data_IF_663035452840
#
_entry.id   IF_663035452840
#
_cell.length_a   1.000
_cell.length_b   1.000
_cell.length_c   1.000
_cell.angle_alpha   90.00
_cell.angle_beta   90.00
_cell.angle_gamma   90.00
#
_symmetry.space_group_name_H-M   'P 1'
#
loop_
_entity.id
_entity.type
_entity.pdbx_description
1 polymer ?
#
# COMPACT_ATOMS: atom_id res chain seq x y z
N UNK A 1 -0.92 -16.74 -3.43
CA UNK A 1 -1.21 -15.98 -2.87
C UNK A 1 -1.51 -14.38 -3.40
N UNK A 2 -2.83 -14.23 -4.01
CA UNK A 2 -2.94 -13.19 -4.79
C UNK A 2 -2.59 -11.67 -3.78
N UNK A 3 -2.05 -10.42 -4.50
CA UNK A 3 -1.53 -9.01 -3.76
C UNK A 3 -3.23 -8.44 -3.36
N UNK A 4 -3.02 -8.72 -1.72
CA UNK A 4 -4.25 -7.76 -0.99
C UNK A 4 -3.83 -6.48 -1.60
N UNK A 5 -4.97 -5.90 -1.86
CA UNK A 5 -4.94 -4.47 -1.95
C UNK A 5 -3.89 -3.52 -0.89
N UNK A 6 -3.88 -4.02 0.28
CA UNK A 6 -3.11 -3.11 1.46
C UNK A 6 -1.80 -3.57 0.93
N UNK A 7 -1.46 -4.76 0.65
CA UNK A 7 0.24 -5.11 -0.40
C UNK A 7 0.87 -4.19 -0.69
N UNK A 8 -0.06 -3.91 -1.94
CA UNK A 8 -0.08 -2.82 -3.61
C UNK A 8 0.05 -1.28 -2.51
N UNK A 9 -0.78 -0.89 -1.92
CA UNK A 9 -0.86 0.24 -0.45
C UNK A 9 0.49 0.58 -0.07
N UNK A 10 0.56 -0.50 0.70
CA UNK A 10 2.39 -0.26 1.36
C UNK A 10 3.32 -0.21 0.57
N UNK A 11 3.49 -1.14 -0.94
CA UNK A 11 4.77 -0.79 -1.60
C UNK A 11 4.68 -0.17 -2.23
N UNK A 12 3.54 1.01 -3.09
CA UNK A 12 3.34 2.47 -2.88
C UNK A 12 4.44 3.38 -1.78
N UNK A 13 3.59 3.17 -0.69
CA UNK A 13 4.25 3.91 0.65
C UNK A 13 5.57 3.89 0.70
N UNK A 14 5.73 2.49 0.62
CA UNK A 14 7.60 2.55 0.85
C UNK A 14 8.17 3.14 -0.02
N UNK A 15 7.65 3.22 -1.57
CA UNK A 15 8.51 3.75 -2.72
C UNK A 15 8.47 5.63 -2.03
N UNK A 16 7.21 6.14 -1.66
CA UNK A 16 7.39 7.37 -1.61
C UNK A 16 8.43 7.87 -0.58
N UNK A 17 8.20 7.25 0.95
CA UNK A 17 9.51 7.03 1.75
C UNK A 17 10.99 7.33 1.51
N UNK A 18 11.15 6.21 0.31
CA UNK A 18 12.58 5.91 0.02
C UNK A 18 12.94 7.32 -1.05
N UNK A 19 11.80 7.54 -1.81
CA UNK A 19 12.64 8.98 -3.03
C UNK A 19 12.29 10.21 -1.34
N UNK A 20 11.89 10.51 -0.81
CA UNK A 20 11.80 11.21 0.34
C UNK A 20 13.27 10.99 1.55
N UNK A 21 13.97 10.12 1.09
CA UNK A 21 15.07 9.72 2.01
C UNK A 21 14.84 9.50 3.46
N UNK A 22 13.51 9.00 3.69
CA UNK A 22 13.18 8.56 5.17
C UNK A 22 13.37 6.87 5.22
N UNK A 23 14.59 6.76 6.05
CA UNK A 23 14.82 5.43 6.16
C UNK A 23 14.01 4.99 7.58
N UNK A 24 13.02 5.11 7.13
CA UNK A 24 12.68 4.21 8.81
C UNK A 24 12.34 2.79 8.92
N UNK A 25 12.59 2.37 10.06
CA UNK A 25 12.38 1.00 10.22
C UNK A 25 11.31 0.62 9.57
N UNK A 26 11.07 -1.00 9.23
CA UNK A 26 10.22 -1.39 8.41
C UNK A 26 8.97 -2.14 9.22
N UNK A 27 9.68 -1.90 10.41
CA UNK A 27 8.54 -2.30 11.78
C UNK A 27 7.69 -1.09 11.90
N UNK A 28 8.02 0.28 11.87
CA UNK A 28 7.77 1.31 12.16
C UNK A 28 6.93 1.87 10.69
N UNK A 29 7.07 1.67 9.78
CA UNK A 29 6.32 1.94 8.38
C UNK A 29 5.28 0.83 8.33
N UNK A 30 5.22 -0.48 8.42
CA UNK A 30 4.15 -1.48 8.94
C UNK A 30 2.71 -1.01 9.57
N UNK A 31 3.18 0.21 11.07
CA UNK A 31 2.41 0.31 11.78
C UNK A 31 1.80 1.54 11.05
N UNK A 32 2.71 2.61 10.71
CA UNK A 32 2.21 3.66 10.05
C UNK A 32 1.40 3.80 8.75
N UNK A 33 1.49 2.70 8.08
CA UNK A 33 0.21 2.46 6.32
C UNK A 33 -0.34 1.66 7.19
N UNK A 34 -0.53 1.07 7.77
CA UNK A 34 -1.90 0.12 8.85
C UNK A 34 -2.75 1.13 9.25
N UNK A 35 -2.07 2.27 9.79
CA UNK A 35 -3.00 3.64 10.74
C UNK A 35 -3.50 4.26 9.27
N UNK A 36 -2.54 5.17 8.26
CA UNK A 36 -3.15 5.24 7.24
C UNK A 36 -4.13 4.53 6.19
N UNK A 37 -4.27 3.25 5.93
CA UNK A 37 -4.95 2.59 5.49
C UNK A 37 -6.63 2.49 5.95
N UNK A 38 -6.28 2.76 7.23
CA UNK A 38 -7.53 2.71 8.06
C UNK A 38 -8.64 4.09 7.96
N UNK A 39 -7.63 5.04 7.76
CA UNK A 39 -7.84 6.50 7.68
C UNK A 39 -8.51 7.08 6.31
N UNK A 40 -7.83 6.06 5.31
CA UNK A 40 -8.15 7.06 3.70
C UNK A 40 -9.58 6.61 3.18
N UNK A 41 -9.81 7.51 2.32
CA UNK A 41 -11.23 7.24 1.80
C UNK A 41 -11.57 6.52 1.11
N UNK A 42 -12.65 6.08 0.95
CA UNK A 42 -13.42 4.53 0.27
C UNK A 42 -12.91 5.01 -1.53
N UNK A 43 -13.03 5.93 -2.10
CA UNK A 43 -12.45 5.99 -3.60
C UNK A 43 -10.81 5.64 -3.44
N UNK A 44 -10.22 5.76 -2.62
CA UNK A 44 -8.65 5.57 -2.25
C UNK A 44 -8.77 3.73 -2.20
N UNK A 45 -9.28 3.41 -1.71
CA UNK A 45 -8.95 1.89 -1.02
C UNK A 45 -9.73 1.38 -2.34
N UNK A 46 -10.44 1.20 -2.64
CA UNK A 46 -11.63 1.02 -3.70
C UNK A 46 -10.37 1.12 -5.30
N UNK A 47 -9.94 1.89 -5.29
CA UNK A 47 -8.61 1.99 -6.38
C UNK A 47 -7.78 1.13 -6.26
N UNK A 48 -6.91 0.81 -5.55
CA UNK A 48 -6.19 -0.08 -4.91
C UNK A 48 -6.73 -1.93 -4.74
N UNK A 49 -7.99 -1.76 -4.63
CA UNK A 49 -8.32 -3.12 -4.61
C UNK A 49 -8.48 -3.36 -6.15
N UNK A 50 -9.32 -1.91 -7.16
CA UNK A 50 -9.42 -2.70 -8.83
C UNK A 50 -7.74 -3.14 -9.27
N UNK A 51 -6.61 -2.41 -9.12
CA UNK A 51 -5.39 -2.80 -8.99
C UNK A 51 -5.14 -3.96 -8.55
N UNK A 52 -5.50 -4.45 -7.06
CA UNK A 52 -5.07 -5.40 -6.94
C UNK A 52 -5.96 -6.63 -8.02
N UNK A 53 -7.37 -6.70 -8.63
CA UNK A 53 -7.82 -7.61 -8.96
C UNK A 53 -7.27 -7.12 -10.62
N UNK A 54 -7.01 -6.31 -10.69
CA UNK A 54 -6.09 -6.41 -12.23
C UNK A 54 -4.71 -7.06 -12.20
N UNK A 55 -4.19 -6.98 -11.42
CA UNK A 55 -2.41 -7.50 -11.04
C UNK A 55 -2.83 -8.93 -10.80
N UNK A 56 -4.14 -9.62 -10.49
CA UNK A 56 -4.56 -10.98 -10.61
C UNK A 56 -4.88 -11.93 -11.94
N UNK A 57 -5.47 -10.50 -12.71
CA UNK A 57 -5.71 -11.06 -14.21
C UNK A 57 -4.46 -11.24 -15.23
N UNK A 58 -3.43 -10.15 -14.67
CA UNK A 58 -2.37 -10.36 -15.72
C UNK A 58 -1.44 -11.33 -15.55
N UNK A 59 -1.16 -12.52 -14.48
CA UNK A 59 -0.73 -13.65 -14.06
C UNK A 59 -1.21 -14.95 -14.50
#
# INVERSE_FOLDING_TARGET
KSPNAFLIYRKAFLNELNRQNHNLRMTDVSKLVSNYWKGEPDNVKDAYRKIAQEVEVEL
#
